data_IF_694625462613
#
_entry.id   IF_694625462613
#
_cell.length_a   1.000
_cell.length_b   1.000
_cell.length_c   1.000
_cell.angle_alpha   90.00
_cell.angle_beta   90.00
_cell.angle_gamma   90.00
#
_symmetry.space_group_name_H-M   'P 1'
#
loop_
_entity.id
_entity.type
_entity.pdbx_description
1 polymer ?
2 non-polymer ?
#
# COMPACT_ATOMS: atom_id res chain seq x y z
N UNK A 3 -8.97 19.74 -34.74
CA UNK A 3 -8.18 19.18 -33.64
C UNK A 3 -8.57 17.74 -33.36
N UNK A 4 -7.59 16.85 -33.36
CA UNK A 4 -7.80 15.47 -32.98
C UNK A 4 -6.94 15.14 -31.77
N UNK A 5 -6.14 16.12 -31.36
CA UNK A 5 -5.25 15.98 -30.20
C UNK A 5 -6.02 15.67 -28.92
N UNK A 6 -7.14 16.35 -28.73
CA UNK A 6 -7.86 16.28 -27.47
C UNK A 6 -8.63 14.96 -27.42
N UNK A 7 -8.96 14.42 -28.58
CA UNK A 7 -9.64 13.13 -28.64
C UNK A 7 -8.65 12.08 -28.17
N UNK A 8 -7.38 12.30 -28.51
CA UNK A 8 -6.31 11.39 -28.11
C UNK A 8 -6.06 11.51 -26.62
N UNK A 9 -6.18 12.74 -26.10
CA UNK A 9 -6.00 12.98 -24.68
C UNK A 9 -7.14 12.33 -23.88
N UNK A 10 -8.33 12.30 -24.47
CA UNK A 10 -9.47 11.64 -23.86
C UNK A 10 -9.32 10.13 -23.88
N UNK A 11 -8.82 9.59 -25.00
CA UNK A 11 -8.55 8.17 -25.09
C UNK A 11 -7.51 7.76 -24.06
N UNK A 12 -6.51 8.60 -23.84
CA UNK A 12 -5.47 8.30 -22.86
C UNK A 12 -5.95 8.48 -21.43
N UNK A 13 -6.93 9.36 -21.23
CA UNK A 13 -7.48 9.54 -19.90
C UNK A 13 -8.33 8.36 -19.53
N UNK A 14 -9.15 7.92 -20.48
CA UNK A 14 -9.98 6.73 -20.31
C UNK A 14 -9.13 5.48 -20.10
N UNK A 15 -8.09 5.34 -20.91
CA UNK A 15 -7.19 4.19 -20.81
C UNK A 15 -6.45 4.17 -19.50
N UNK A 16 -5.75 5.25 -19.19
CA UNK A 16 -4.99 5.37 -17.95
C UNK A 16 -5.87 5.16 -16.71
N UNK A 17 -7.01 5.83 -16.67
CA UNK A 17 -7.91 5.63 -15.53
C UNK A 17 -8.39 4.18 -15.49
N UNK A 18 -8.59 3.59 -16.65
CA UNK A 18 -8.93 2.17 -16.71
C UNK A 18 -7.85 1.34 -16.03
N UNK A 19 -6.58 1.68 -16.26
CA UNK A 19 -5.51 0.92 -15.65
C UNK A 19 -5.50 1.16 -14.15
N UNK A 20 -5.93 2.36 -13.74
CA UNK A 20 -5.99 2.67 -12.31
C UNK A 20 -7.02 1.79 -11.64
N UNK A 21 -8.21 1.72 -12.21
CA UNK A 21 -9.27 0.88 -11.66
C UNK A 21 -8.95 -0.59 -11.71
N UNK A 22 -8.34 -1.04 -12.80
CA UNK A 22 -7.99 -2.44 -12.96
C UNK A 22 -6.91 -2.85 -11.96
N UNK A 23 -5.92 -2.00 -11.76
CA UNK A 23 -4.85 -2.31 -10.83
C UNK A 23 -5.38 -2.23 -9.40
N UNK A 24 -6.37 -1.35 -9.18
CA UNK A 24 -7.05 -1.32 -7.90
C UNK A 24 -7.75 -2.67 -7.67
N UNK A 25 -8.35 -3.19 -8.72
CA UNK A 25 -8.96 -4.51 -8.68
C UNK A 25 -7.91 -5.57 -8.40
N UNK A 26 -6.66 -5.28 -8.78
CA UNK A 26 -5.57 -6.19 -8.48
C UNK A 26 -5.22 -6.14 -7.00
N UNK A 27 -5.37 -4.96 -6.41
CA UNK A 27 -5.07 -4.79 -4.99
C UNK A 27 -6.13 -5.49 -4.13
N UNK A 28 -7.34 -5.59 -4.64
CA UNK A 28 -8.43 -6.22 -3.90
C UNK A 28 -8.60 -7.69 -4.28
N UNK A 29 -7.63 -8.23 -5.00
CA UNK A 29 -7.61 -9.64 -5.38
C UNK A 29 -8.84 -10.05 -6.18
N UNK A 30 -9.51 -9.06 -6.77
CA UNK A 30 -10.73 -9.30 -7.54
C UNK A 30 -10.46 -10.11 -8.81
N UNK A 31 -11.52 -10.71 -9.34
CA UNK A 31 -11.46 -11.44 -10.59
C UNK A 31 -11.32 -10.51 -11.78
N UNK A 32 -11.10 -11.10 -12.96
CA UNK A 32 -10.95 -10.35 -14.21
C UNK A 32 -12.15 -9.45 -14.53
N UNK A 33 -13.35 -9.95 -14.29
CA UNK A 33 -14.56 -9.16 -14.48
C UNK A 33 -14.54 -7.91 -13.60
N UNK A 34 -13.85 -8.03 -12.46
CA UNK A 34 -13.65 -6.89 -11.59
C UNK A 34 -12.76 -5.86 -12.27
N UNK A 35 -11.72 -6.34 -12.94
CA UNK A 35 -10.83 -5.46 -13.71
C UNK A 35 -11.60 -4.71 -14.78
N UNK A 36 -12.40 -5.44 -15.55
CA UNK A 36 -13.15 -4.86 -16.65
C UNK A 36 -14.19 -3.85 -16.16
N UNK A 37 -14.98 -4.26 -15.16
CA UNK A 37 -16.04 -3.41 -14.64
C UNK A 37 -15.47 -2.17 -13.97
N UNK A 38 -14.63 -2.36 -12.97
CA UNK A 38 -14.07 -1.25 -12.23
C UNK A 38 -13.28 -0.32 -13.14
N UNK A 39 -12.54 -0.90 -14.08
CA UNK A 39 -11.79 -0.13 -15.04
C UNK A 39 -12.69 0.72 -15.91
N UNK A 40 -13.79 0.13 -16.35
CA UNK A 40 -14.77 0.86 -17.13
C UNK A 40 -15.39 2.00 -16.33
N UNK A 41 -15.75 1.72 -15.09
CA UNK A 41 -16.37 2.70 -14.22
C UNK A 41 -15.45 3.89 -13.93
N UNK A 42 -14.17 3.61 -13.72
CA UNK A 42 -13.23 4.70 -13.42
C UNK A 42 -12.81 5.48 -14.66
N UNK A 43 -12.57 4.78 -15.77
CA UNK A 43 -12.14 5.41 -16.99
C UNK A 43 -13.25 6.25 -17.59
N UNK A 44 -14.43 5.65 -17.67
CA UNK A 44 -15.59 6.29 -18.29
C UNK A 44 -16.31 7.24 -17.34
N UNK A 45 -16.31 6.94 -16.05
CA UNK A 45 -17.12 7.64 -15.07
C UNK A 45 -17.08 9.16 -15.04
N UNK A 46 -15.88 9.73 -15.09
CA UNK A 46 -15.76 11.17 -15.06
C UNK A 46 -16.45 11.80 -16.25
N UNK A 47 -16.15 11.28 -17.44
CA UNK A 47 -16.76 11.74 -18.67
C UNK A 47 -18.26 11.51 -18.71
N UNK A 48 -18.70 10.40 -18.15
CA UNK A 48 -20.13 10.05 -18.16
C UNK A 48 -20.90 11.02 -17.25
N UNK A 49 -20.37 11.34 -16.07
CA UNK A 49 -21.02 12.29 -15.19
C UNK A 49 -21.03 13.68 -15.84
N UNK A 50 -19.91 14.02 -16.45
CA UNK A 50 -19.79 15.28 -17.18
C UNK A 50 -20.87 15.43 -18.24
N UNK A 51 -21.04 14.40 -19.05
CA UNK A 51 -22.01 14.43 -20.13
C UNK A 51 -23.44 14.39 -19.59
N UNK A 52 -23.62 13.76 -18.44
CA UNK A 52 -24.93 13.70 -17.81
C UNK A 52 -25.37 15.09 -17.36
N UNK A 53 -24.51 15.79 -16.62
CA UNK A 53 -24.89 17.11 -16.13
C UNK A 53 -24.92 18.15 -17.26
N UNK A 54 -24.01 18.03 -18.22
CA UNK A 54 -23.97 18.96 -19.35
C UNK A 54 -25.15 18.75 -20.30
N UNK A 55 -25.69 17.54 -20.32
CA UNK A 55 -26.86 17.25 -21.14
C UNK A 55 -26.57 16.52 -22.44
N UNK A 56 -25.43 15.83 -22.51
CA UNK A 56 -25.07 15.07 -23.70
C UNK A 56 -25.75 13.71 -23.71
N UNK A 57 -26.61 13.48 -24.70
CA UNK A 57 -27.34 12.21 -24.81
C UNK A 57 -27.33 11.73 -26.26
N UNK A 58 -26.96 10.44 -26.48
CA UNK A 58 -26.54 9.51 -25.43
C UNK A 58 -25.09 9.73 -25.00
N UNK A 59 -24.72 9.13 -23.87
CA UNK A 59 -23.38 9.28 -23.32
C UNK A 59 -22.33 8.75 -24.31
N UNK A 60 -21.10 9.24 -24.18
CA UNK A 60 -20.04 8.98 -25.15
C UNK A 60 -19.72 7.51 -25.38
N UNK A 61 -19.84 6.69 -24.34
CA UNK A 61 -19.46 5.28 -24.47
C UNK A 61 -20.61 4.43 -25.01
N UNK A 62 -21.84 4.92 -24.87
CA UNK A 62 -22.98 4.24 -25.45
C UNK A 62 -23.16 4.72 -26.89
N UNK A 63 -22.78 5.96 -27.15
CA UNK A 63 -22.77 6.49 -28.51
C UNK A 63 -21.77 5.74 -29.36
N UNK A 64 -20.60 5.48 -28.78
CA UNK A 64 -19.58 4.66 -29.43
C UNK A 64 -19.01 3.67 -28.42
N UNK A 65 -19.37 2.39 -28.55
CA UNK A 65 -19.00 1.33 -27.62
C UNK A 65 -17.51 1.12 -27.48
N UNK A 66 -16.73 1.61 -28.45
CA UNK A 66 -15.29 1.40 -28.47
C UNK A 66 -14.64 1.80 -27.16
N UNK A 67 -15.13 2.89 -26.59
CA UNK A 67 -14.62 3.41 -25.33
C UNK A 67 -14.63 2.37 -24.22
N UNK A 68 -15.73 1.62 -24.10
CA UNK A 68 -15.77 0.59 -23.07
C UNK A 68 -14.87 -0.58 -23.47
N UNK A 69 -14.79 -0.86 -24.77
CA UNK A 69 -13.98 -1.98 -25.26
C UNK A 69 -12.51 -1.75 -24.94
N UNK A 70 -12.08 -0.50 -25.10
CA UNK A 70 -10.72 -0.14 -24.76
C UNK A 70 -10.48 -0.52 -23.31
N UNK A 71 -11.42 -0.17 -22.45
CA UNK A 71 -11.30 -0.52 -21.04
C UNK A 71 -11.20 -2.02 -20.91
N UNK A 72 -12.11 -2.72 -21.59
CA UNK A 72 -12.12 -4.18 -21.57
C UNK A 72 -10.79 -4.71 -22.04
N UNK A 73 -10.19 -4.00 -23.00
CA UNK A 73 -8.86 -4.37 -23.43
C UNK A 73 -7.92 -4.11 -22.29
N UNK A 74 -7.77 -2.83 -21.94
CA UNK A 74 -6.76 -2.39 -20.99
C UNK A 74 -6.84 -3.12 -19.66
N UNK A 75 -8.05 -3.21 -19.13
CA UNK A 75 -8.29 -3.91 -17.88
C UNK A 75 -7.75 -5.33 -17.96
N UNK A 76 -8.13 -6.05 -19.01
CA UNK A 76 -7.65 -7.42 -19.20
C UNK A 76 -6.13 -7.41 -19.27
N UNK A 77 -5.58 -6.45 -20.01
CA UNK A 77 -4.13 -6.32 -20.11
C UNK A 77 -3.53 -6.17 -18.71
N UNK A 78 -4.16 -5.34 -17.90
CA UNK A 78 -3.64 -5.06 -16.57
C UNK A 78 -3.71 -6.32 -15.73
N UNK A 79 -4.73 -7.13 -15.97
CA UNK A 79 -4.91 -8.38 -15.24
C UNK A 79 -3.66 -9.23 -15.36
N UNK A 80 -3.05 -9.20 -16.54
CA UNK A 80 -1.85 -10.01 -16.76
C UNK A 80 -0.61 -9.30 -16.26
N UNK A 81 -0.65 -7.96 -16.26
CA UNK A 81 0.53 -7.18 -15.93
C UNK A 81 0.41 -6.46 -14.59
N UNK A 82 -0.50 -6.92 -13.75
CA UNK A 82 -0.65 -6.36 -12.41
C UNK A 82 0.43 -6.91 -11.48
N UNK A 83 0.93 -8.10 -11.80
CA UNK A 83 1.94 -8.75 -10.99
C UNK A 83 3.29 -8.05 -11.12
N UNK A 84 3.55 -7.49 -12.30
CA UNK A 84 4.85 -6.87 -12.57
C UNK A 84 5.19 -5.67 -11.68
N UNK A 85 4.32 -4.64 -11.62
CA UNK A 85 4.82 -3.45 -10.96
C UNK A 85 4.43 -3.36 -9.49
N UNK A 86 5.42 -3.29 -8.60
CA UNK A 86 5.16 -2.97 -7.19
C UNK A 86 6.17 -1.93 -6.70
N UNK A 87 5.70 -0.89 -6.01
CA UNK A 87 4.30 -0.75 -5.59
C UNK A 87 3.34 -0.33 -6.70
N UNK A 88 2.15 -0.90 -6.68
CA UNK A 88 1.12 -0.57 -7.65
C UNK A 88 0.45 0.76 -7.31
N UNK A 89 0.36 1.06 -6.02
CA UNK A 89 -0.31 2.28 -5.56
C UNK A 89 0.42 3.54 -6.02
N UNK A 90 1.74 3.42 -6.21
CA UNK A 90 2.50 4.53 -6.76
C UNK A 90 2.02 4.79 -8.17
N UNK A 91 1.93 3.73 -8.96
CA UNK A 91 1.41 3.80 -10.31
C UNK A 91 0.01 4.40 -10.30
N UNK A 92 -0.77 4.02 -9.30
CA UNK A 92 -2.09 4.61 -9.08
C UNK A 92 -2.00 6.12 -8.99
N UNK A 93 -1.07 6.60 -8.15
CA UNK A 93 -0.94 8.03 -7.91
C UNK A 93 -0.51 8.79 -9.17
N UNK A 94 0.52 8.28 -9.83
CA UNK A 94 1.07 8.96 -11.01
C UNK A 94 0.11 8.92 -12.20
N UNK A 95 -0.44 7.75 -12.49
CA UNK A 95 -1.42 7.61 -13.56
C UNK A 95 -2.63 8.50 -13.28
N UNK A 96 -3.04 8.53 -12.01
CA UNK A 96 -4.13 9.39 -11.59
C UNK A 96 -3.78 10.84 -11.87
N UNK A 97 -2.51 11.21 -11.66
CA UNK A 97 -2.06 12.57 -11.93
C UNK A 97 -2.18 12.92 -13.41
N UNK A 98 -1.71 12.00 -14.27
CA UNK A 98 -1.76 12.21 -15.71
C UNK A 98 -3.20 12.37 -16.19
N UNK A 99 -4.02 11.35 -15.90
CA UNK A 99 -5.42 11.36 -16.25
C UNK A 99 -6.14 12.58 -15.69
N UNK A 100 -5.73 12.99 -14.48
CA UNK A 100 -6.25 14.19 -13.85
C UNK A 100 -5.99 15.42 -14.71
N UNK A 101 -4.75 15.56 -15.16
CA UNK A 101 -4.37 16.70 -15.98
C UNK A 101 -5.14 16.72 -17.30
N UNK A 102 -5.04 15.62 -18.03
CA UNK A 102 -5.67 15.51 -19.34
C UNK A 102 -7.19 15.71 -19.27
N UNK A 103 -7.81 15.13 -18.25
CA UNK A 103 -9.27 15.24 -18.10
C UNK A 103 -9.68 16.61 -17.59
N UNK A 104 -8.79 17.27 -16.85
CA UNK A 104 -9.06 18.64 -16.42
C UNK A 104 -9.10 19.55 -17.64
N UNK A 105 -8.05 19.46 -18.46
CA UNK A 105 -7.94 20.33 -19.61
C UNK A 105 -8.99 20.03 -20.67
N UNK A 106 -9.03 18.80 -21.15
CA UNK A 106 -10.00 18.39 -22.15
C UNK A 106 -11.43 18.54 -21.66
N UNK A 107 -11.64 18.25 -20.37
CA UNK A 107 -12.95 18.41 -19.76
C UNK A 107 -13.40 19.85 -19.79
N UNK A 108 -12.50 20.76 -19.43
CA UNK A 108 -12.79 22.18 -19.51
C UNK A 108 -13.09 22.58 -20.96
N UNK A 109 -12.34 22.00 -21.89
CA UNK A 109 -12.51 22.28 -23.30
C UNK A 109 -13.89 21.92 -23.82
N UNK A 110 -14.31 20.68 -23.57
CA UNK A 110 -15.59 20.22 -24.10
C UNK A 110 -16.75 20.80 -23.31
N UNK A 111 -16.47 21.24 -22.08
CA UNK A 111 -17.46 21.97 -21.32
C UNK A 111 -17.62 23.38 -21.84
N UNK A 112 -16.56 23.90 -22.47
CA UNK A 112 -16.60 25.25 -23.01
C UNK A 112 -17.18 25.32 -24.43
N UNK A 113 -17.07 24.23 -25.17
CA UNK A 113 -17.55 24.23 -26.56
C UNK A 113 -19.04 23.93 -26.60
N UNK A 114 -19.59 23.51 -25.46
CA UNK A 114 -21.02 23.28 -25.34
C UNK A 114 -21.79 24.58 -25.50
N UNK A 115 -21.33 25.60 -24.79
CA UNK A 115 -21.99 26.90 -24.76
C UNK A 115 -22.02 27.42 -23.35
N UNK A 116 -21.41 26.67 -22.44
CA UNK A 116 -21.42 26.99 -21.03
C UNK A 116 -20.37 28.06 -20.71
N UNK A 117 -20.45 28.62 -19.50
CA UNK A 117 -19.53 29.65 -19.08
C UNK A 117 -18.15 29.10 -18.75
N UNK A 118 -17.20 29.99 -18.46
CA UNK A 118 -15.83 29.60 -18.07
C UNK A 118 -15.80 28.86 -16.75
N UNK A 119 -16.59 29.34 -15.79
CA UNK A 119 -16.69 28.70 -14.48
C UNK A 119 -17.19 27.26 -14.60
N UNK A 120 -18.21 27.06 -15.41
CA UNK A 120 -18.71 25.71 -15.69
C UNK A 120 -17.62 24.85 -16.32
N UNK A 121 -16.83 25.46 -17.20
CA UNK A 121 -15.75 24.77 -17.88
C UNK A 121 -14.74 24.25 -16.86
N UNK A 122 -14.32 25.13 -15.96
CA UNK A 122 -13.34 24.76 -14.93
C UNK A 122 -13.92 23.69 -14.01
N UNK A 123 -15.19 23.87 -13.66
CA UNK A 123 -15.91 22.94 -12.79
C UNK A 123 -15.92 21.54 -13.39
N UNK A 124 -16.18 21.45 -14.68
CA UNK A 124 -16.22 20.17 -15.38
C UNK A 124 -14.82 19.59 -15.59
N UNK A 125 -13.84 20.49 -15.70
CA UNK A 125 -12.46 20.06 -15.80
C UNK A 125 -12.09 19.32 -14.54
N UNK A 126 -12.32 19.96 -13.40
CA UNK A 126 -12.05 19.35 -12.11
C UNK A 126 -12.90 18.07 -11.95
N UNK A 127 -14.14 18.15 -12.40
CA UNK A 127 -15.11 17.08 -12.23
C UNK A 127 -14.75 15.77 -12.94
N UNK A 128 -14.34 15.84 -14.20
CA UNK A 128 -14.05 14.61 -14.93
C UNK A 128 -12.94 13.80 -14.26
N UNK A 129 -11.86 14.48 -13.95
CA UNK A 129 -10.71 13.87 -13.28
C UNK A 129 -11.05 13.37 -11.89
N UNK A 130 -11.61 14.27 -11.07
CA UNK A 130 -11.85 13.97 -9.68
C UNK A 130 -12.86 12.86 -9.54
N UNK A 131 -13.96 12.94 -10.27
CA UNK A 131 -15.02 11.94 -10.16
C UNK A 131 -14.53 10.62 -10.76
N UNK A 132 -13.72 10.72 -11.81
CA UNK A 132 -13.09 9.55 -12.41
C UNK A 132 -12.35 8.77 -11.33
N UNK A 133 -11.59 9.47 -10.51
CA UNK A 133 -10.93 8.82 -9.38
C UNK A 133 -11.88 8.39 -8.28
N UNK A 134 -12.89 9.22 -8.04
CA UNK A 134 -13.88 9.02 -6.97
C UNK A 134 -14.60 7.69 -7.09
N UNK A 135 -15.10 7.38 -8.28
CA UNK A 135 -15.85 6.15 -8.47
C UNK A 135 -15.00 4.92 -8.14
N UNK A 136 -13.78 4.87 -8.67
CA UNK A 136 -12.90 3.75 -8.41
C UNK A 136 -12.55 3.64 -6.92
N UNK A 137 -12.34 4.78 -6.27
CA UNK A 137 -11.92 4.74 -4.87
C UNK A 137 -13.08 4.43 -3.94
N UNK A 138 -14.29 4.72 -4.38
CA UNK A 138 -15.49 4.40 -3.61
C UNK A 138 -15.82 2.92 -3.72
N UNK A 139 -15.96 2.46 -4.97
CA UNK A 139 -16.27 1.06 -5.22
C UNK A 139 -15.18 0.14 -4.69
N UNK A 140 -13.93 0.61 -4.77
CA UNK A 140 -12.79 -0.18 -4.32
C UNK A 140 -12.83 -0.47 -2.83
N UNK A 141 -13.42 0.44 -2.06
CA UNK A 141 -13.55 0.28 -0.63
C UNK A 141 -12.40 0.83 0.19
N UNK A 142 -11.54 1.62 -0.44
CA UNK A 142 -10.44 2.29 0.26
C UNK A 142 -10.65 3.80 0.29
N UNK A 143 -9.98 4.48 1.20
CA UNK A 143 -10.10 5.93 1.32
C UNK A 143 -9.56 6.62 0.08
N UNK A 144 -10.34 7.57 -0.46
CA UNK A 144 -10.05 8.28 -1.71
C UNK A 144 -8.81 9.18 -1.61
N UNK A 145 -8.21 9.44 -2.77
CA UNK A 145 -6.99 10.23 -2.86
C UNK A 145 -7.23 11.70 -2.53
N UNK A 146 -8.49 12.13 -2.63
CA UNK A 146 -8.84 13.52 -2.38
C UNK A 146 -8.64 13.92 -0.93
N UNK A 147 -8.78 12.97 -0.02
CA UNK A 147 -8.71 13.26 1.42
C UNK A 147 -7.27 13.41 1.90
N UNK A 148 -6.31 13.23 1.00
CA UNK A 148 -4.91 13.38 1.37
C UNK A 148 -4.34 14.65 0.75
N UNK A 149 -3.23 15.12 1.30
CA UNK A 149 -2.66 16.40 0.93
C UNK A 149 -1.74 16.31 -0.30
N UNK A 150 -1.75 17.35 -1.14
CA UNK A 150 -2.48 18.59 -0.86
C UNK A 150 -3.05 19.27 -2.10
N UNK A 151 -2.72 18.74 -3.27
CA UNK A 151 -2.93 19.46 -4.53
C UNK A 151 -3.95 18.86 -5.50
N UNK A 152 -4.41 17.64 -5.21
CA UNK A 152 -5.29 16.88 -6.10
C UNK A 152 -6.34 17.74 -6.81
N UNK A 153 -7.13 18.47 -6.04
CA UNK A 153 -8.20 19.28 -6.61
C UNK A 153 -7.64 20.57 -7.22
N UNK A 154 -6.57 21.09 -6.64
CA UNK A 154 -5.95 22.33 -7.13
C UNK A 154 -5.16 22.13 -8.41
N UNK A 155 -4.68 20.92 -8.65
CA UNK A 155 -3.99 20.64 -9.90
C UNK A 155 -4.96 20.71 -11.07
N UNK A 156 -6.12 20.06 -10.91
CA UNK A 156 -7.15 20.11 -11.93
C UNK A 156 -7.76 21.50 -12.02
N UNK A 157 -7.81 22.18 -10.88
CA UNK A 157 -8.37 23.53 -10.81
C UNK A 157 -7.52 24.52 -11.58
N UNK A 158 -6.20 24.49 -11.35
CA UNK A 158 -5.29 25.39 -12.04
C UNK A 158 -5.07 24.96 -13.49
N UNK A 159 -5.22 23.66 -13.75
CA UNK A 159 -5.15 23.18 -15.13
C UNK A 159 -6.28 23.77 -15.94
N UNK A 160 -7.50 23.57 -15.45
CA UNK A 160 -8.68 24.04 -16.16
C UNK A 160 -8.71 25.57 -16.20
N UNK A 161 -8.30 26.19 -15.11
CA UNK A 161 -8.33 27.65 -15.02
C UNK A 161 -7.29 28.26 -15.95
N UNK A 162 -6.14 27.63 -16.07
CA UNK A 162 -5.10 28.10 -16.99
C UNK A 162 -5.60 27.92 -18.42
N UNK A 163 -6.24 26.79 -18.69
CA UNK A 163 -6.80 26.55 -20.02
C UNK A 163 -7.77 27.65 -20.41
N UNK A 164 -8.78 27.85 -19.57
CA UNK A 164 -9.82 28.85 -19.85
C UNK A 164 -9.24 30.26 -19.92
N UNK A 165 -8.30 30.56 -19.03
CA UNK A 165 -7.67 31.88 -18.99
C UNK A 165 -6.89 32.18 -20.27
N UNK A 166 -6.18 31.19 -20.78
CA UNK A 166 -5.38 31.39 -21.97
C UNK A 166 -6.23 31.29 -23.23
N UNK A 167 -7.40 30.68 -23.11
CA UNK A 167 -8.29 30.54 -24.27
C UNK A 167 -9.25 31.73 -24.34
N UNK A 168 -9.32 32.49 -23.25
CA UNK A 168 -10.10 33.72 -23.20
C UNK A 168 -9.49 34.81 -24.07
N UNK A 169 -8.16 34.86 -24.11
CA UNK A 169 -7.45 35.91 -24.83
C UNK A 169 -7.30 35.52 -26.30
N UNK A 170 -7.78 34.33 -26.62
CA UNK A 170 -7.74 33.80 -27.97
C UNK A 170 -6.37 33.32 -28.40
N UNK A 171 -5.68 32.66 -27.47
CA UNK A 171 -4.39 32.06 -27.76
C UNK A 171 -4.62 30.88 -28.70
N UNK A 172 -3.54 30.26 -29.21
CA UNK A 172 -3.89 29.01 -29.89
C UNK A 172 -4.22 27.94 -28.86
N UNK A 173 -5.35 27.26 -29.09
CA UNK A 173 -5.89 26.27 -28.17
C UNK A 173 -4.92 25.16 -27.79
N UNK A 174 -4.05 24.79 -28.72
CA UNK A 174 -3.08 23.72 -28.47
C UNK A 174 -2.17 24.04 -27.27
N UNK A 175 -1.71 25.29 -27.20
CA UNK A 175 -0.85 25.68 -26.09
C UNK A 175 -1.65 25.87 -24.81
N UNK A 176 -2.96 26.13 -24.95
CA UNK A 176 -3.83 26.17 -23.78
C UNK A 176 -3.96 24.77 -23.21
N UNK A 177 -3.97 23.78 -24.10
CA UNK A 177 -4.05 22.38 -23.70
C UNK A 177 -2.75 21.97 -23.03
N UNK A 178 -1.64 22.38 -23.63
CA UNK A 178 -0.31 22.08 -23.13
C UNK A 178 -0.04 22.73 -21.78
N UNK A 179 -0.44 23.99 -21.63
CA UNK A 179 -0.19 24.74 -20.41
C UNK A 179 -1.14 24.29 -19.30
N UNK A 180 -2.33 23.85 -19.69
CA UNK A 180 -3.25 23.29 -18.71
C UNK A 180 -2.67 21.98 -18.17
N UNK A 181 -2.32 21.09 -19.10
CA UNK A 181 -1.72 19.80 -18.76
C UNK A 181 -0.46 19.96 -17.92
N UNK A 182 0.35 20.95 -18.26
CA UNK A 182 1.58 21.23 -17.53
C UNK A 182 1.30 21.75 -16.13
N UNK A 183 0.48 22.79 -16.05
CA UNK A 183 0.16 23.42 -14.77
C UNK A 183 -0.56 22.45 -13.83
N UNK A 184 -1.16 21.41 -14.39
CA UNK A 184 -1.81 20.39 -13.58
C UNK A 184 -0.82 19.31 -13.16
N UNK A 185 -0.24 18.64 -14.16
CA UNK A 185 0.64 17.50 -13.93
C UNK A 185 1.89 17.84 -13.14
N UNK A 186 2.53 18.95 -13.48
CA UNK A 186 3.74 19.38 -12.78
C UNK A 186 3.43 19.70 -11.32
N UNK A 187 2.39 20.49 -11.12
CA UNK A 187 1.98 20.89 -9.77
C UNK A 187 1.66 19.67 -8.91
N UNK A 188 0.92 18.72 -9.44
CA UNK A 188 0.60 17.50 -8.69
C UNK A 188 1.86 16.67 -8.42
N UNK A 189 2.72 16.59 -9.43
CA UNK A 189 3.96 15.82 -9.33
C UNK A 189 4.90 16.36 -8.27
N UNK A 190 4.86 17.67 -8.04
CA UNK A 190 5.71 18.25 -6.99
C UNK A 190 5.31 17.70 -5.62
N UNK A 191 4.00 17.61 -5.39
CA UNK A 191 3.49 17.10 -4.14
C UNK A 191 3.60 15.59 -4.03
N UNK A 192 3.63 14.91 -5.17
CA UNK A 192 3.82 13.46 -5.13
C UNK A 192 5.31 13.14 -5.04
N UNK A 193 6.15 14.16 -5.19
CA UNK A 193 7.59 13.99 -5.06
C UNK A 193 8.02 14.33 -3.62
N UNK A 194 7.41 15.37 -3.06
CA UNK A 194 7.73 15.77 -1.69
C UNK A 194 6.98 14.91 -0.67
N UNK A 195 5.86 14.33 -1.10
CA UNK A 195 5.07 13.48 -0.24
C UNK A 195 5.58 12.05 -0.18
N UNK A 196 6.25 11.63 -1.24
CA UNK A 196 6.79 10.27 -1.31
C UNK A 196 8.30 10.29 -1.57
N UNK B 4 26.57 -16.75 22.72
CA UNK B 4 25.28 -17.45 22.73
C UNK B 4 24.72 -17.56 21.33
N UNK B 5 24.40 -18.79 20.91
CA UNK B 5 23.85 -19.04 19.58
C UNK B 5 22.50 -18.36 19.36
N UNK B 6 21.59 -18.49 20.31
CA UNK B 6 20.21 -18.06 20.13
C UNK B 6 19.96 -16.56 20.35
N UNK B 7 20.83 -15.91 21.11
CA UNK B 7 20.65 -14.50 21.43
C UNK B 7 20.74 -13.59 20.21
N UNK B 8 21.55 -13.97 19.22
CA UNK B 8 21.71 -13.16 18.01
C UNK B 8 20.43 -13.13 17.18
N UNK B 9 19.73 -14.26 17.14
CA UNK B 9 18.47 -14.35 16.40
C UNK B 9 17.41 -13.47 17.05
N UNK B 10 17.49 -13.36 18.37
CA UNK B 10 16.59 -12.47 19.11
C UNK B 10 16.95 -11.00 18.92
N UNK B 11 18.23 -10.69 18.90
CA UNK B 11 18.65 -9.31 18.62
C UNK B 11 18.17 -8.91 17.24
N UNK B 12 18.22 -9.88 16.32
CA UNK B 12 17.78 -9.64 14.95
C UNK B 12 16.26 -9.59 14.88
N UNK B 13 15.59 -10.26 15.80
CA UNK B 13 14.14 -10.22 15.86
C UNK B 13 13.62 -8.90 16.38
N UNK B 14 14.27 -8.41 17.43
CA UNK B 14 13.96 -7.11 17.99
C UNK B 14 14.24 -6.03 16.96
N UNK B 15 15.39 -6.14 16.29
CA UNK B 15 15.77 -5.17 15.27
C UNK B 15 14.79 -5.17 14.10
N UNK B 16 14.60 -6.34 13.49
CA UNK B 16 13.69 -6.50 12.37
C UNK B 16 12.26 -6.06 12.70
N UNK B 17 11.73 -6.51 13.82
CA UNK B 17 10.39 -6.09 14.20
C UNK B 17 10.36 -4.59 14.48
N UNK B 18 11.46 -4.06 15.02
CA UNK B 18 11.58 -2.63 15.23
C UNK B 18 11.46 -1.86 13.93
N UNK B 19 12.14 -2.31 12.88
CA UNK B 19 12.06 -1.60 11.60
C UNK B 19 10.68 -1.82 10.99
N UNK B 20 10.02 -2.93 11.29
CA UNK B 20 8.64 -3.12 10.79
C UNK B 20 7.70 -2.09 11.42
N UNK B 21 7.78 -1.95 12.74
CA UNK B 21 6.95 -0.98 13.45
C UNK B 21 7.28 0.44 13.02
N UNK B 22 8.56 0.69 12.82
CA UNK B 22 9.05 1.99 12.39
C UNK B 22 8.52 2.33 11.01
N UNK B 23 8.47 1.33 10.13
CA UNK B 23 7.98 1.52 8.78
C UNK B 23 6.48 1.75 8.79
N UNK B 24 5.79 1.12 9.74
CA UNK B 24 4.36 1.38 9.92
C UNK B 24 4.18 2.84 10.34
N UNK B 25 5.06 3.30 11.23
CA UNK B 25 5.05 4.70 11.64
C UNK B 25 5.37 5.61 10.48
N UNK B 26 6.11 5.09 9.50
CA UNK B 26 6.44 5.85 8.31
C UNK B 26 5.24 5.97 7.38
N UNK B 27 4.42 4.93 7.34
CA UNK B 27 3.22 4.95 6.51
C UNK B 27 2.19 5.90 7.09
N UNK B 28 2.20 6.05 8.41
CA UNK B 28 1.22 6.88 9.10
C UNK B 28 1.68 8.31 9.35
N UNK B 29 2.75 8.71 8.67
CA UNK B 29 3.25 10.09 8.73
C UNK B 29 3.63 10.53 10.14
N UNK B 30 3.88 9.57 11.01
CA UNK B 30 4.25 9.86 12.39
C UNK B 30 5.63 10.53 12.48
N UNK B 31 5.87 11.20 13.60
CA UNK B 31 7.17 11.79 13.89
C UNK B 31 8.18 10.72 14.22
N UNK B 32 9.43 11.13 14.39
CA UNK B 32 10.52 10.21 14.75
C UNK B 32 10.19 9.46 16.04
N UNK B 33 9.58 10.14 17.00
CA UNK B 33 9.15 9.52 18.25
C UNK B 33 8.14 8.42 17.98
N UNK B 34 7.39 8.56 16.89
CA UNK B 34 6.48 7.52 16.46
C UNK B 34 7.23 6.29 15.99
N UNK B 35 8.30 6.51 15.23
CA UNK B 35 9.17 5.43 14.78
C UNK B 35 9.76 4.68 15.96
N UNK B 36 10.29 5.44 16.91
CA UNK B 36 10.93 4.86 18.09
C UNK B 36 9.93 4.10 18.95
N UNK B 37 8.79 4.72 19.23
CA UNK B 37 7.78 4.10 20.08
C UNK B 37 7.22 2.85 19.44
N UNK B 38 6.65 3.00 18.25
CA UNK B 38 6.01 1.88 17.55
C UNK B 38 7.02 0.76 17.25
N UNK B 39 8.24 1.15 16.90
CA UNK B 39 9.29 0.19 16.66
C UNK B 39 9.63 -0.57 17.92
N UNK B 40 9.68 0.15 19.04
CA UNK B 40 9.95 -0.47 20.33
C UNK B 40 8.83 -1.44 20.71
N UNK B 41 7.58 -1.04 20.51
CA UNK B 41 6.43 -1.86 20.82
C UNK B 41 6.43 -3.13 19.97
N UNK B 42 6.84 -3.01 18.72
CA UNK B 42 6.84 -4.15 17.82
C UNK B 42 8.00 -5.12 18.09
N UNK B 43 9.19 -4.57 18.30
CA UNK B 43 10.36 -5.39 18.54
C UNK B 43 10.33 -6.05 19.90
N UNK B 44 10.05 -5.24 20.91
CA UNK B 44 10.08 -5.67 22.30
C UNK B 44 8.78 -6.37 22.73
N UNK B 45 7.66 -5.94 22.17
CA UNK B 45 6.34 -6.37 22.63
C UNK B 45 6.10 -7.86 22.76
N UNK B 46 6.50 -8.63 21.76
CA UNK B 46 6.31 -10.07 21.78
C UNK B 46 7.05 -10.70 22.94
N UNK B 47 8.32 -10.34 23.09
CA UNK B 47 9.13 -10.80 24.18
C UNK B 47 8.57 -10.38 25.53
N UNK B 48 7.99 -9.18 25.57
CA UNK B 48 7.42 -8.66 26.79
C UNK B 48 6.21 -9.46 27.24
N UNK B 49 5.32 -9.76 26.31
CA UNK B 49 4.14 -10.57 26.63
C UNK B 49 4.59 -11.97 27.02
N UNK B 50 5.59 -12.49 26.31
CA UNK B 50 6.16 -13.80 26.60
C UNK B 50 6.66 -13.89 28.04
N UNK B 51 7.45 -12.91 28.46
CA UNK B 51 8.03 -12.91 29.79
C UNK B 51 6.98 -12.63 30.86
N UNK B 52 5.96 -11.87 30.50
CA UNK B 52 4.87 -11.59 31.42
C UNK B 52 4.07 -12.85 31.74
N UNK B 53 3.65 -13.57 30.70
CA UNK B 53 2.86 -14.77 30.91
C UNK B 53 3.69 -15.92 31.49
N UNK B 54 4.96 -16.02 31.08
CA UNK B 54 5.82 -17.08 31.61
C UNK B 54 6.18 -16.82 33.06
N UNK B 55 6.17 -15.55 33.45
CA UNK B 55 6.45 -15.17 34.82
C UNK B 55 7.87 -14.67 34.99
N UNK B 56 8.49 -14.25 33.90
CA UNK B 56 9.84 -13.70 33.95
C UNK B 56 9.81 -12.24 34.34
N UNK B 57 10.38 -11.91 35.50
CA UNK B 57 10.39 -10.55 35.99
C UNK B 57 11.76 -10.18 36.56
N UNK B 58 12.29 -9.02 36.16
CA UNK B 58 11.67 -8.07 35.21
C UNK B 58 11.85 -8.49 33.75
N UNK B 59 11.11 -7.83 32.86
CA UNK B 59 11.15 -8.13 31.43
C UNK B 59 12.54 -7.91 30.85
N UNK B 60 12.83 -8.56 29.72
CA UNK B 60 14.16 -8.57 29.14
C UNK B 60 14.70 -7.18 28.83
N UNK B 61 13.80 -6.27 28.44
CA UNK B 61 14.22 -4.93 28.01
C UNK B 61 14.35 -3.94 29.17
N UNK B 62 13.67 -4.21 30.28
CA UNK B 62 13.81 -3.36 31.45
C UNK B 62 14.96 -3.89 32.31
N UNK B 63 15.19 -5.20 32.24
CA UNK B 63 16.33 -5.82 32.90
C UNK B 63 17.63 -5.29 32.28
N UNK B 64 17.64 -5.18 30.96
CA UNK B 64 18.75 -4.58 30.25
C UNK B 64 18.24 -3.63 29.17
N UNK B 65 18.35 -2.32 29.41
CA UNK B 65 17.84 -1.26 28.53
C UNK B 65 18.45 -1.26 27.13
N UNK B 66 19.56 -1.97 26.95
CA UNK B 66 20.28 -2.00 25.67
C UNK B 66 19.36 -2.35 24.50
N UNK B 67 18.45 -3.29 24.72
CA UNK B 67 17.50 -3.71 23.69
C UNK B 67 16.70 -2.52 23.18
N UNK B 68 16.24 -1.68 24.11
CA UNK B 68 15.45 -0.52 23.73
C UNK B 68 16.32 0.43 22.95
N UNK B 69 17.60 0.49 23.30
CA UNK B 69 18.51 1.36 22.59
C UNK B 69 18.57 0.89 21.14
N UNK B 70 18.61 -0.43 20.97
CA UNK B 70 18.60 -1.01 19.63
C UNK B 70 17.36 -0.52 18.91
N UNK B 71 16.22 -0.62 19.61
CA UNK B 71 14.96 -0.15 19.08
C UNK B 71 15.09 1.34 18.77
N UNK B 72 15.64 2.09 19.71
CA UNK B 72 15.87 3.52 19.51
C UNK B 72 16.79 3.73 18.33
N UNK B 73 17.78 2.84 18.19
CA UNK B 73 18.70 2.92 17.07
C UNK B 73 18.00 2.64 15.75
N UNK B 74 17.56 1.39 15.59
CA UNK B 74 17.02 0.92 14.32
C UNK B 74 15.87 1.79 13.85
N UNK B 75 14.95 2.11 14.75
CA UNK B 75 13.83 2.98 14.41
C UNK B 75 14.34 4.30 13.84
N UNK B 76 15.26 4.94 14.54
CA UNK B 76 15.84 6.20 14.04
C UNK B 76 16.48 5.94 12.69
N UNK B 77 17.20 4.83 12.57
CA UNK B 77 17.84 4.42 11.34
C UNK B 77 16.80 4.38 10.22
N UNK B 78 15.61 3.88 10.53
CA UNK B 78 14.54 3.77 9.54
C UNK B 78 14.01 5.14 9.12
N UNK B 79 13.97 6.08 10.05
CA UNK B 79 13.39 7.40 9.79
C UNK B 79 14.05 8.07 8.59
N UNK B 80 15.37 7.89 8.47
CA UNK B 80 16.13 8.51 7.40
C UNK B 80 16.05 7.64 6.14
N UNK B 81 15.84 6.34 6.33
CA UNK B 81 15.87 5.40 5.23
C UNK B 81 14.51 4.83 4.88
N UNK B 82 13.45 5.51 5.31
CA UNK B 82 12.09 5.11 4.99
C UNK B 82 11.71 5.55 3.57
N UNK B 83 12.38 6.58 3.07
CA UNK B 83 12.11 7.12 1.75
C UNK B 83 12.58 6.20 0.63
N UNK B 84 13.66 5.47 0.86
CA UNK B 84 14.26 4.59 -0.15
C UNK B 84 13.34 3.46 -0.62
N UNK B 85 12.81 2.63 0.28
CA UNK B 85 12.16 1.43 -0.24
C UNK B 85 10.65 1.54 -0.46
N UNK B 86 10.24 1.36 -1.71
CA UNK B 86 8.83 1.20 -2.05
C UNK B 86 8.69 0.00 -2.98
N UNK B 87 7.77 -0.91 -2.67
CA UNK B 87 6.80 -0.77 -1.58
C UNK B 87 7.37 -1.00 -0.18
N UNK B 88 6.89 -0.21 0.77
CA UNK B 88 7.33 -0.30 2.15
C UNK B 88 6.66 -1.50 2.82
N UNK B 89 5.40 -1.73 2.45
CA UNK B 89 4.60 -2.78 3.05
C UNK B 89 5.10 -4.17 2.67
N UNK B 90 5.69 -4.28 1.49
CA UNK B 90 6.29 -5.55 1.07
C UNK B 90 7.50 -5.88 1.93
N UNK B 91 8.40 -4.91 2.06
CA UNK B 91 9.59 -5.03 2.90
C UNK B 91 9.19 -5.35 4.33
N UNK B 92 8.13 -4.68 4.75
CA UNK B 92 7.48 -4.93 6.03
C UNK B 92 7.07 -6.38 6.16
N UNK B 93 6.45 -6.92 5.11
CA UNK B 93 5.95 -8.28 5.11
C UNK B 93 7.07 -9.30 5.21
N UNK B 94 8.12 -9.11 4.41
CA UNK B 94 9.22 -10.07 4.40
C UNK B 94 9.97 -10.05 5.73
N UNK B 95 10.29 -8.86 6.22
CA UNK B 95 10.94 -8.73 7.51
C UNK B 95 10.07 -9.35 8.61
N UNK B 96 8.76 -9.11 8.52
CA UNK B 96 7.81 -9.69 9.47
C UNK B 96 7.89 -11.21 9.41
N UNK B 97 8.08 -11.76 8.22
CA UNK B 97 8.21 -13.20 8.05
C UNK B 97 9.46 -13.72 8.76
N UNK B 98 10.57 -13.03 8.57
CA UNK B 98 11.82 -13.43 9.20
C UNK B 98 11.72 -13.39 10.73
N UNK B 99 11.37 -12.22 11.25
CA UNK B 99 11.22 -12.03 12.68
C UNK B 99 10.23 -13.00 13.28
N UNK B 100 9.16 -13.26 12.55
CA UNK B 100 8.18 -14.26 12.96
C UNK B 100 8.82 -15.63 13.10
N UNK B 101 9.59 -16.03 12.10
CA UNK B 101 10.21 -17.34 12.12
C UNK B 101 11.19 -17.49 13.29
N UNK B 102 12.18 -16.62 13.35
CA UNK B 102 13.19 -16.71 14.40
C UNK B 102 12.59 -16.56 15.80
N UNK B 103 11.60 -15.67 15.97
CA UNK B 103 10.98 -15.49 17.28
C UNK B 103 10.07 -16.65 17.64
N UNK B 104 9.52 -17.32 16.63
CA UNK B 104 8.75 -18.53 16.86
C UNK B 104 9.66 -19.62 17.42
N UNK B 105 10.79 -19.82 16.75
CA UNK B 105 11.73 -20.87 17.14
C UNK B 105 12.39 -20.58 18.50
N UNK B 106 13.06 -19.44 18.61
CA UNK B 106 13.71 -19.03 19.85
C UNK B 106 12.70 -18.90 20.99
N UNK B 107 11.51 -18.42 20.66
CA UNK B 107 10.44 -18.29 21.63
C UNK B 107 10.08 -19.65 22.18
N UNK B 108 9.95 -20.63 21.30
CA UNK B 108 9.70 -22.01 21.71
C UNK B 108 10.84 -22.51 22.59
N UNK B 109 12.07 -22.12 22.22
CA UNK B 109 13.25 -22.54 22.95
C UNK B 109 13.23 -22.08 24.40
N UNK B 110 13.02 -20.78 24.62
CA UNK B 110 13.03 -20.25 25.98
C UNK B 110 11.74 -20.58 26.73
N UNK B 111 10.70 -20.91 25.99
CA UNK B 111 9.48 -21.40 26.61
C UNK B 111 9.73 -22.80 27.12
N UNK B 112 10.69 -23.48 26.49
CA UNK B 112 11.10 -24.81 26.90
C UNK B 112 12.13 -24.71 28.02
N UNK B 113 12.85 -23.59 28.04
CA UNK B 113 13.91 -23.34 29.01
C UNK B 113 13.39 -22.74 30.31
N UNK B 114 12.11 -22.37 30.33
CA UNK B 114 11.50 -21.82 31.54
C UNK B 114 11.46 -22.78 32.74
N UNK B 115 11.02 -24.04 32.60
CA UNK B 115 10.49 -24.64 31.40
C UNK B 115 9.20 -25.39 31.72
N UNK B 116 8.08 -24.88 31.21
CA UNK B 116 6.78 -25.45 31.53
C UNK B 116 6.47 -26.71 30.73
N UNK B 117 6.50 -26.61 29.41
CA UNK B 117 6.19 -27.76 28.56
C UNK B 117 6.23 -27.48 27.07
N UNK B 118 6.05 -28.53 26.27
CA UNK B 118 6.02 -28.46 24.80
C UNK B 118 4.82 -27.66 24.27
N UNK B 119 3.66 -27.86 24.88
CA UNK B 119 2.47 -27.10 24.51
C UNK B 119 2.72 -25.61 24.74
N UNK B 120 3.31 -25.32 25.89
CA UNK B 120 3.73 -23.96 26.21
C UNK B 120 4.76 -23.47 25.21
N UNK B 121 5.65 -24.37 24.79
CA UNK B 121 6.70 -24.01 23.85
C UNK B 121 6.14 -23.57 22.50
N UNK B 122 5.27 -24.38 21.91
CA UNK B 122 4.69 -24.02 20.61
C UNK B 122 3.77 -22.80 20.75
N UNK B 123 3.00 -22.76 21.83
CA UNK B 123 2.08 -21.65 22.07
C UNK B 123 2.84 -20.33 22.16
N UNK B 124 3.97 -20.35 22.87
CA UNK B 124 4.80 -19.17 23.03
C UNK B 124 5.59 -18.83 21.78
N UNK B 125 5.89 -19.84 20.96
CA UNK B 125 6.53 -19.57 19.69
C UNK B 125 5.60 -18.77 18.81
N UNK B 126 4.39 -19.30 18.63
CA UNK B 126 3.38 -18.63 17.83
C UNK B 126 3.03 -17.27 18.41
N UNK B 127 2.93 -17.20 19.74
CA UNK B 127 2.55 -15.96 20.42
C UNK B 127 3.63 -14.88 20.27
N UNK B 128 4.88 -15.27 20.48
CA UNK B 128 6.01 -14.35 20.37
C UNK B 128 6.10 -13.81 18.96
N UNK B 129 5.97 -14.70 17.98
CA UNK B 129 6.02 -14.29 16.59
C UNK B 129 4.88 -13.34 16.24
N UNK B 130 3.66 -13.76 16.54
CA UNK B 130 2.45 -13.04 16.18
C UNK B 130 2.22 -11.70 16.89
N UNK B 131 2.48 -11.65 18.20
CA UNK B 131 2.11 -10.50 19.02
C UNK B 131 2.84 -9.20 18.71
N UNK B 132 4.12 -9.26 18.33
CA UNK B 132 4.83 -8.07 17.91
C UNK B 132 4.08 -7.41 16.77
N UNK B 133 3.66 -8.25 15.83
CA UNK B 133 2.88 -7.81 14.69
C UNK B 133 1.50 -7.35 15.08
N UNK B 134 0.89 -8.04 16.05
CA UNK B 134 -0.45 -7.67 16.50
C UNK B 134 -0.42 -6.25 17.05
N UNK B 135 0.50 -6.00 17.97
CA UNK B 135 0.64 -4.68 18.59
C UNK B 135 0.96 -3.63 17.54
N UNK B 136 1.90 -3.94 16.64
CA UNK B 136 2.28 -3.00 15.60
C UNK B 136 1.12 -2.62 14.70
N UNK B 137 0.32 -3.61 14.31
CA UNK B 137 -0.78 -3.37 13.38
C UNK B 137 -1.96 -2.74 14.09
N UNK B 138 -2.04 -2.94 15.40
CA UNK B 138 -3.12 -2.34 16.19
C UNK B 138 -2.86 -0.86 16.44
N UNK B 139 -1.71 -0.56 17.02
CA UNK B 139 -1.36 0.83 17.29
C UNK B 139 -1.22 1.59 15.98
N UNK B 140 -0.69 0.88 14.98
CA UNK B 140 -0.46 1.46 13.66
C UNK B 140 -1.68 1.88 12.89
N UNK B 141 -2.80 1.19 13.08
CA UNK B 141 -4.00 1.54 12.36
C UNK B 141 -4.07 0.78 11.04
N UNK B 142 -3.29 -0.29 10.94
CA UNK B 142 -3.27 -1.11 9.73
C UNK B 142 -3.98 -2.43 9.98
N UNK B 143 -4.46 -3.05 8.90
CA UNK B 143 -5.11 -4.36 9.02
C UNK B 143 -4.07 -5.39 9.40
N UNK B 144 -4.39 -6.22 10.41
CA UNK B 144 -3.39 -7.18 10.89
C UNK B 144 -3.08 -8.26 9.85
N UNK B 145 -1.86 -8.80 9.92
CA UNK B 145 -1.42 -9.81 8.98
C UNK B 145 -2.13 -11.13 9.26
N UNK B 146 -2.62 -11.27 10.49
CA UNK B 146 -3.32 -12.47 10.92
C UNK B 146 -4.64 -12.62 10.17
N UNK B 147 -5.21 -11.49 9.77
CA UNK B 147 -6.51 -11.48 9.11
C UNK B 147 -6.37 -11.88 7.63
N UNK B 148 -5.14 -12.12 7.21
CA UNK B 148 -4.86 -12.48 5.83
C UNK B 148 -4.45 -13.95 5.71
N UNK B 149 -4.61 -14.50 4.52
CA UNK B 149 -4.37 -15.91 4.23
C UNK B 149 -2.90 -16.08 3.79
N UNK B 150 -2.26 -17.19 4.14
CA UNK B 150 -2.86 -18.30 4.85
C UNK B 150 -1.85 -18.99 5.77
N UNK B 151 -0.59 -18.53 5.75
CA UNK B 151 0.47 -19.32 6.36
C UNK B 151 1.08 -18.70 7.62
N UNK B 152 0.86 -17.42 7.85
CA UNK B 152 1.49 -16.68 8.96
C UNK B 152 1.52 -17.45 10.28
N UNK B 153 0.32 -17.82 10.75
CA UNK B 153 0.19 -18.49 12.03
C UNK B 153 0.60 -19.95 11.89
N UNK B 154 0.36 -20.52 10.72
CA UNK B 154 0.75 -21.90 10.47
C UNK B 154 2.25 -21.99 10.21
N UNK B 155 2.84 -20.90 9.73
CA UNK B 155 4.29 -20.83 9.56
C UNK B 155 4.95 -20.80 10.92
N UNK B 156 4.44 -19.95 11.81
CA UNK B 156 5.00 -19.90 13.16
C UNK B 156 4.75 -21.21 13.87
N UNK B 157 3.61 -21.84 13.57
CA UNK B 157 3.23 -23.10 14.16
C UNK B 157 4.16 -24.24 13.74
N UNK B 158 4.47 -24.30 12.45
CA UNK B 158 5.36 -25.35 11.94
C UNK B 158 6.79 -25.08 12.34
N UNK B 159 7.14 -23.81 12.50
CA UNK B 159 8.45 -23.45 12.99
C UNK B 159 8.65 -23.97 14.40
N UNK B 160 7.72 -23.60 15.27
CA UNK B 160 7.81 -24.00 16.67
C UNK B 160 7.67 -25.50 16.84
N UNK B 161 6.78 -26.11 16.07
CA UNK B 161 6.53 -27.55 16.18
C UNK B 161 7.71 -28.36 15.67
N UNK B 162 8.31 -27.92 14.57
CA UNK B 162 9.49 -28.60 14.05
C UNK B 162 10.64 -28.44 15.02
N UNK B 163 10.75 -27.23 15.58
CA UNK B 163 11.79 -26.98 16.58
C UNK B 163 11.66 -27.93 17.76
N UNK B 164 10.50 -27.94 18.40
CA UNK B 164 10.30 -28.77 19.58
C UNK B 164 10.45 -30.26 19.26
N UNK B 165 9.93 -30.67 18.10
CA UNK B 165 10.01 -32.06 17.69
C UNK B 165 11.46 -32.51 17.52
N UNK B 166 12.28 -31.67 16.90
CA UNK B 166 13.67 -32.05 16.67
C UNK B 166 14.56 -31.78 17.90
N UNK B 167 14.10 -30.95 18.81
CA UNK B 167 14.88 -30.62 19.99
C UNK B 167 14.58 -31.60 21.10
N UNK B 168 13.48 -32.34 20.92
CA UNK B 168 13.15 -33.42 21.84
C UNK B 168 14.13 -34.57 21.63
N UNK B 169 14.51 -34.78 20.37
CA UNK B 169 15.36 -35.91 20.01
C UNK B 169 16.87 -35.64 20.06
N UNK B 170 17.27 -34.40 20.34
CA UNK B 170 18.68 -34.12 20.41
C UNK B 170 19.29 -34.04 19.02
N UNK B 171 18.63 -33.29 18.13
CA UNK B 171 19.06 -33.18 16.74
C UNK B 171 20.43 -32.55 16.43
N UNK B 172 21.03 -31.74 17.32
CA UNK B 172 20.69 -31.13 18.63
C UNK B 172 19.76 -29.94 18.51
N UNK B 173 19.74 -29.11 19.55
CA UNK B 173 18.89 -27.93 19.59
C UNK B 173 19.17 -27.01 18.41
N UNK B 174 20.43 -26.98 17.98
CA UNK B 174 20.84 -26.15 16.85
C UNK B 174 20.11 -26.56 15.56
N UNK B 175 19.97 -27.86 15.35
CA UNK B 175 19.30 -28.37 14.16
C UNK B 175 17.80 -28.14 14.29
N UNK B 176 17.33 -28.08 15.53
CA UNK B 176 15.95 -27.72 15.80
C UNK B 176 15.72 -26.25 15.46
N UNK B 177 16.75 -25.43 15.68
CA UNK B 177 16.68 -24.00 15.36
C UNK B 177 16.68 -23.80 13.85
N UNK B 178 17.57 -24.51 13.17
CA UNK B 178 17.67 -24.41 11.72
C UNK B 178 16.45 -24.94 11.00
N UNK B 179 15.96 -26.09 11.43
CA UNK B 179 14.80 -26.71 10.79
C UNK B 179 13.51 -26.01 11.19
N UNK B 180 13.46 -25.46 12.39
CA UNK B 180 12.31 -24.67 12.81
C UNK B 180 12.22 -23.40 11.99
N UNK B 181 13.33 -22.64 12.00
CA UNK B 181 13.42 -21.40 11.25
C UNK B 181 13.14 -21.63 9.77
N UNK B 182 13.63 -22.76 9.25
CA UNK B 182 13.40 -23.11 7.86
C UNK B 182 11.93 -23.42 7.59
N UNK B 183 11.36 -24.32 8.39
CA UNK B 183 9.97 -24.74 8.20
C UNK B 183 9.00 -23.59 8.41
N UNK B 184 9.44 -22.55 9.12
CA UNK B 184 8.61 -21.36 9.31
C UNK B 184 8.77 -20.38 8.15
N UNK B 185 10.01 -19.94 7.94
CA UNK B 185 10.33 -18.91 6.95
C UNK B 185 10.01 -19.34 5.53
N UNK B 186 10.35 -20.59 5.18
CA UNK B 186 10.09 -21.10 3.84
C UNK B 186 8.60 -21.17 3.55
N UNK B 187 7.83 -21.74 4.47
CA UNK B 187 6.39 -21.85 4.32
C UNK B 187 5.72 -20.48 4.22
N UNK B 188 6.15 -19.56 5.07
CA UNK B 188 5.60 -18.21 5.06
C UNK B 188 5.91 -17.51 3.74
N UNK B 189 7.14 -17.71 3.25
CA UNK B 189 7.54 -17.15 1.97
C UNK B 189 6.72 -17.75 0.84
N UNK B 190 6.35 -19.02 1.00
CA UNK B 190 5.51 -19.71 0.05
C UNK B 190 4.12 -19.09 -0.01
N UNK B 191 3.58 -18.74 1.15
CA UNK B 191 2.28 -18.11 1.21
C UNK B 191 2.31 -16.66 0.77
N UNK B 192 3.47 -16.03 0.94
CA UNK B 192 3.69 -14.64 0.54
C UNK B 192 4.09 -14.55 -0.95
N UNK B 193 4.22 -15.70 -1.58
CA UNK B 193 4.63 -15.78 -2.99
C UNK B 193 3.47 -15.68 -3.96
N UNK B 194 2.31 -16.21 -3.58
CA UNK B 194 1.15 -16.17 -4.44
C UNK B 194 0.49 -14.79 -4.46
N UNK B 195 0.72 -14.03 -3.40
CA UNK B 195 0.16 -12.69 -3.31
C UNK B 195 0.99 -11.64 -4.04
N UNK B 196 2.28 -11.89 -4.18
CA UNK B 196 3.18 -10.95 -4.84
C UNK B 196 3.90 -11.60 -6.02
X LIG C 1 -14.83 24.22 -8.39
X LIG C 1 -15.36 22.77 -8.16
X LIG C 1 -16.82 22.70 -8.53
X LIG C 1 -17.20 21.24 -8.91
X LIG C 1 -18.66 21.21 -9.41
X LIG C 1 -19.49 20.26 -8.52
X LIG C 1 -19.55 18.88 -9.18
X LIG C 1 -21.00 18.47 -9.42
X LIG C 1 -21.43 17.39 -8.39
X LIG C 1 -22.22 16.27 -9.10
X LIG C 1 -23.18 15.60 -8.08
X LIG C 1 -23.55 14.14 -8.55
X LIG C 1 -22.24 13.34 -8.81
X LIG C 1 -22.53 11.86 -8.79
X LIG D 1 13.75 5.37 24.32
X LIG D 1 12.32 5.96 24.57
X LIG D 1 11.38 5.50 23.48
X LIG D 1 10.00 5.16 24.09
X LIG D 1 9.75 3.65 23.94
X LIG D 1 8.32 3.28 24.37
X LIG D 1 8.38 2.03 25.28
X LIG D 1 8.18 0.78 24.43
X LIG D 1 7.79 -0.41 25.36
X LIG D 1 6.31 -0.81 25.11
X LIG D 1 6.18 -2.35 25.13
X LIG D 1 4.75 -2.74 25.63
X LIG D 1 4.37 -4.16 25.12
X LIG D 1 3.04 -4.57 25.70
#
# INVERSE_FOLDING_TARGET
MFQTVTILLDWFGLCIFTVTGALVASRKEMDIAGFVLLGAVTGVGGGTIRDLVLGRTPVFWVEEPAYVLACLGVAVFTFFFAHIPQSRYRFLLWLDAVGLSLFAVTGAERALQTGAGPVIAIAMGVATATFGGILRDLLGGESPVILRREIYITAALLGAAAFVALDAFGAPRELALGAGFAAAFLSRAAGLVWGLSLPRYRARLESSGENLYFQ
MFQTVTILLDWFGLCIFTVTGALVASRKEMDIAGFVLLGAVTGVGGGTIRDLVLGRTPVFWVEEPAYVLACLGVAVFTFFFAHIPQSRYRFLLWLDAVGLSLFAVTGAERALQTGAGPVIAIAMGVATATFGGILRDLLGGESPVILRREIYITAALLGAAAFVALDAFGAPRELALGAGFAAAFLSRAAGLVWGLSLPRYRARLESSGENLYFQ
PX4 C23 C24 C25 C26 C27 C28 C29 C30 C31 C32 C33 C34 C35 C36
PX4 C23 C24 C25 C26 C27 C28 C29 C30 C31 C32 C33 C34 C35 C36
#
